data_IF_788382076826
#
_entry.id   IF_788382076826
#
_cell.length_a   1.000
_cell.length_b   1.000
_cell.length_c   1.000
_cell.angle_alpha   90.00
_cell.angle_beta   90.00
_cell.angle_gamma   90.00
#
_symmetry.space_group_name_H-M   'P 1'
#
loop_
_entity.id
_entity.type
_entity.pdbx_description
1 polymer ?
#
# COMPACT_ATOMS: atom_id res chain seq x y z
N UNK A 1 -16.25 -15.12 14.24
CA UNK A 1 -18.40 -15.21 14.49
C UNK A 1 -18.09 -14.10 12.53
N UNK A 2 -18.39 -13.04 12.87
CA UNK A 2 -18.85 -12.16 11.94
C UNK A 2 -17.99 -12.12 10.53
N UNK A 3 -16.43 -11.79 11.15
CA UNK A 3 -15.90 -11.55 10.13
C UNK A 3 -15.49 -13.16 9.57
N UNK A 4 -15.49 -14.14 9.99
CA UNK A 4 -15.62 -15.64 9.57
C UNK A 4 -16.29 -15.55 8.27
N UNK A 5 -18.19 -15.43 8.47
CA UNK A 5 -19.26 -15.86 7.90
C UNK A 5 -19.04 -14.95 6.94
N UNK A 6 -18.22 -13.64 6.45
CA UNK A 6 -18.15 -12.50 5.58
C UNK A 6 -16.43 -13.44 4.40
N UNK A 7 -15.87 -13.72 5.19
CA UNK A 7 -14.67 -14.22 4.45
C UNK A 7 -14.40 -15.40 4.44
N UNK A 8 -14.76 -16.56 4.78
CA UNK A 8 -14.46 -18.02 4.69
C UNK A 8 -15.36 -18.75 3.70
N UNK A 9 -16.31 -17.94 3.13
CA UNK A 9 -16.79 -18.50 1.78
C UNK A 9 -16.28 -18.15 0.60
N UNK A 10 -15.37 -17.08 0.73
CA UNK A 10 -14.64 -17.04 -0.61
C UNK A 10 -13.15 -16.59 -0.32
N UNK A 11 -12.32 -15.92 0.92
CA UNK A 11 -10.90 -16.13 1.43
C UNK A 11 -10.64 -17.61 1.41
N UNK A 12 -11.76 -18.15 2.78
CA UNK A 12 -11.34 -19.10 3.24
C UNK A 12 -11.05 -20.07 2.69
N UNK A 13 -12.13 -20.16 1.29
CA UNK A 13 -12.39 -21.59 0.02
C UNK A 13 -11.17 -21.12 -0.32
N UNK A 14 -10.36 -20.20 -0.83
CA UNK A 14 -9.42 -19.75 -1.60
C UNK A 14 -8.23 -20.62 -0.99
N UNK A 15 -8.11 -19.87 0.86
CA UNK A 15 -7.03 -20.68 1.65
C UNK A 15 -7.22 -22.06 1.63
N UNK A 16 -8.28 -22.51 1.60
CA UNK A 16 -8.22 -23.92 1.93
C UNK A 16 -7.95 -24.87 0.33
N UNK A 17 -8.29 -24.42 -0.53
CA UNK A 17 -8.12 -24.97 -1.59
C UNK A 17 -7.27 -25.11 -2.71
N UNK A 18 -6.15 -24.26 -2.70
CA UNK A 18 -4.95 -23.93 -2.90
C UNK A 18 -3.64 -24.45 -1.66
N UNK A 19 -2.94 -25.31 -2.51
CA UNK A 19 -1.62 -25.56 -1.58
C UNK A 19 -0.93 -24.20 -1.42
N UNK A 20 -0.49 -24.19 0.39
CA UNK A 20 0.77 -23.01 0.55
C UNK A 20 1.84 -23.15 -1.04
N UNK A 21 2.15 -21.90 -1.08
CA UNK A 21 1.79 -20.43 -0.99
C UNK A 21 0.56 -20.07 -1.68
N UNK A 22 -0.04 -20.27 -2.69
CA UNK A 22 -0.49 -19.94 -3.78
C UNK A 22 -1.95 -19.29 -2.90
N UNK A 23 -2.56 -20.19 -2.56
CA UNK A 23 -3.77 -19.47 -0.81
C UNK A 23 -3.30 -18.15 -0.80
N UNK A 24 -2.36 -18.08 -0.02
CA UNK A 24 -2.37 -16.80 0.60
C UNK A 24 -1.73 -15.45 -0.82
N UNK A 25 -1.25 -16.00 -1.72
CA UNK A 25 -1.17 -15.68 -2.89
C UNK A 25 -1.89 -14.94 -3.34
N UNK A 26 -2.97 -15.49 -3.95
CA UNK A 26 -4.31 -14.86 -4.15
C UNK A 26 -5.37 -14.03 -3.45
N UNK A 27 -4.89 -14.42 -2.17
CA UNK A 27 -5.49 -13.56 -1.07
C UNK A 27 -4.51 -11.78 -0.99
N UNK A 28 -3.54 -12.14 -0.98
CA UNK A 28 -2.99 -10.90 -1.43
C UNK A 28 -2.50 -9.80 -2.26
N UNK A 29 -3.18 -10.93 -3.73
CA UNK A 29 -3.71 -10.22 -5.20
C UNK A 29 -4.50 -9.39 -4.77
N UNK A 30 -5.75 -10.20 -4.63
CA UNK A 30 -7.05 -9.68 -4.23
C UNK A 30 -7.33 -8.25 -3.13
N UNK A 31 -6.39 -8.54 -2.08
CA UNK A 31 -6.25 -7.11 -1.01
C UNK A 31 -5.11 -6.21 -1.97
N UNK A 32 -4.39 -6.01 -2.67
CA UNK A 32 -3.73 -5.32 -2.92
C UNK A 32 -4.11 -4.62 -4.02
N UNK A 33 -5.21 -5.68 -5.35
CA UNK A 33 -5.56 -5.04 -6.32
C UNK A 33 -7.14 -4.06 -5.58
N UNK A 34 -7.88 -4.73 -4.65
CA UNK A 34 -8.52 -3.64 -4.28
C UNK A 34 -7.95 -2.41 -3.53
N UNK A 35 -6.65 -2.27 -2.49
CA UNK A 35 -6.51 -0.98 -2.12
C UNK A 35 -5.47 0.01 -2.93
N UNK A 36 -4.77 -1.04 -4.51
CA UNK A 36 -5.10 -0.23 -5.80
C UNK A 36 -5.96 0.96 -6.56
N UNK A 37 -7.17 -0.14 -6.17
CA UNK A 37 -8.47 0.66 -6.72
C UNK A 37 -8.95 1.39 -6.11
N UNK A 38 -9.10 1.52 -4.73
CA UNK A 38 -9.34 2.24 -4.06
C UNK A 38 -8.34 3.72 -3.77
N UNK A 39 -7.33 3.33 -3.96
CA UNK A 39 -6.15 4.33 -4.17
C UNK A 39 -6.37 5.21 -5.03
N UNK A 40 -6.63 4.68 -6.45
CA UNK A 40 -6.33 4.82 -7.64
C UNK A 40 -7.90 5.67 -8.02
N UNK A 41 -9.02 5.73 -7.08
CA UNK A 41 -10.33 6.43 -7.14
C UNK A 41 -10.47 7.48 -5.75
N UNK A 42 -9.97 7.36 -4.83
CA UNK A 42 -10.14 8.12 -3.84
C UNK A 42 -9.26 9.33 -3.86
N UNK A 43 -8.28 8.91 -4.85
CA UNK A 43 -6.73 10.23 -5.26
C UNK A 43 -6.97 10.93 -6.61
N UNK A 44 -6.86 12.28 -6.94
CA UNK A 44 -6.71 12.90 -8.04
C UNK A 44 -5.55 12.27 -8.51
N UNK A 45 -5.11 11.50 -9.94
CA UNK A 45 -4.08 11.04 -10.02
C UNK A 45 -3.17 12.24 -10.70
N UNK A 46 -4.29 12.90 -11.57
CA UNK A 46 -3.04 14.20 -12.17
C UNK A 46 -2.52 14.98 -10.90
N UNK A 47 -3.42 15.57 -10.41
CA UNK A 47 -3.07 16.62 -9.05
C UNK A 47 -1.41 15.80 -8.42
N UNK A 48 -1.63 14.41 -8.00
CA UNK A 48 -0.66 13.64 -7.52
C UNK A 48 0.61 13.56 -8.40
N UNK A 49 0.72 13.34 -9.68
CA UNK A 49 1.41 13.72 -10.54
C UNK A 49 2.43 14.77 -10.66
N UNK A 50 1.36 15.61 -10.90
CA UNK A 50 2.04 17.19 -10.98
C UNK A 50 2.91 17.67 -9.48
N UNK A 51 1.95 17.24 -8.44
CA UNK A 51 2.81 17.57 -7.15
C UNK A 51 4.05 16.64 -6.91
N UNK A 52 4.17 16.09 -7.31
CA UNK A 52 5.60 14.97 -7.33
C UNK A 52 6.45 15.49 -8.58
N UNK A 53 6.11 15.90 -9.56
CA UNK A 53 7.19 16.60 -10.43
C UNK A 53 7.67 18.11 -9.54
N UNK A 54 6.22 19.10 -9.23
CA UNK A 54 6.77 19.75 -8.84
C UNK A 54 7.75 19.48 -7.57
N UNK A 55 7.55 18.31 -6.49
CA UNK A 55 8.62 18.33 -5.66
C UNK A 55 10.03 17.78 -6.44
N UNK A 56 10.15 17.73 -7.36
CA UNK A 56 11.68 16.85 -8.33
C UNK A 56 11.87 17.96 -8.83
N UNK A 57 11.31 18.80 -9.22
CA UNK A 57 11.99 20.44 -9.95
C UNK A 57 12.29 21.44 -8.34
N UNK A 58 11.84 21.13 -7.60
CA UNK A 58 11.90 22.29 -6.29
C UNK A 58 13.25 21.39 -5.50
N UNK A 59 13.62 20.43 -5.58
CA UNK A 59 14.84 19.66 -5.04
C UNK A 59 15.89 19.72 -5.89
N UNK A 60 16.28 19.75 -7.10
CA UNK A 60 17.23 20.59 -7.69
C UNK A 60 17.41 21.54 -7.55
N UNK A 61 16.38 23.06 -7.71
CA UNK A 61 16.69 24.38 -7.31
C UNK A 61 17.53 24.09 -5.94
N UNK A 62 16.60 23.38 -4.96
CA UNK A 62 17.67 23.57 -3.94
C UNK A 62 19.18 22.92 -4.00
N UNK A 63 19.21 22.10 -4.81
CA UNK A 63 20.68 21.74 -4.92
C UNK A 63 21.63 23.05 -5.04
N UNK A 64 20.94 23.64 -6.50
CA UNK A 64 21.77 24.84 -6.56
C UNK A 64 21.99 26.30 -5.84
N UNK A 65 20.87 26.50 -5.08
CA UNK A 65 20.68 27.36 -3.76
C UNK A 65 21.76 26.81 -2.98
N UNK A 66 22.68 26.19 -2.72
CA UNK A 66 23.32 25.62 -1.45
C UNK A 66 24.04 27.07 -0.78
N UNK A 67 24.22 27.83 -1.90
CA UNK A 67 25.36 28.97 -1.24
C UNK A 67 24.75 29.78 -0.83
N UNK A 68 23.32 30.13 -0.81
CA UNK A 68 22.67 31.36 -0.16
C UNK A 68 21.75 30.78 0.78
N UNK A 69 22.23 31.04 2.19
CA UNK A 69 21.11 30.24 3.13
C UNK A 69 19.62 30.51 3.59
N UNK A 70 19.55 32.17 2.92
CA UNK A 70 18.74 32.78 3.04
C UNK A 70 17.21 32.11 2.16
N UNK A 71 17.74 32.22 0.63
CA UNK A 71 17.22 31.74 -0.41
C UNK A 71 16.81 30.20 -0.44
N UNK A 72 17.61 29.59 0.23
CA UNK A 72 18.03 28.11 0.82
C UNK A 72 16.77 28.07 1.62
N UNK A 73 16.12 28.54 2.72
CA UNK A 73 15.17 28.51 3.78
C UNK A 73 13.99 28.90 3.55
N UNK A 74 13.40 29.58 2.37
CA UNK A 74 12.69 30.33 2.12
C UNK A 74 12.34 29.25 0.61
N UNK A 75 13.09 28.94 0.08
CA UNK A 75 12.78 27.17 -0.66
C UNK A 75 12.17 26.02 -0.49
N UNK A 76 12.83 25.68 0.93
CA UNK A 76 12.77 24.73 1.81
C UNK A 76 11.23 24.84 2.65
N UNK A 77 10.50 26.34 2.76
CA UNK A 77 9.61 26.16 3.18
C UNK A 77 8.43 25.78 2.45
N UNK A 78 8.71 26.21 0.96
CA UNK A 78 7.85 25.99 -0.02
C UNK A 78 7.73 24.38 -0.48
N UNK A 79 9.03 23.79 -0.42
CA UNK A 79 9.09 21.91 -0.36
C UNK A 79 8.33 21.80 0.41
N UNK A 80 7.77 21.98 2.09
CA UNK A 80 7.76 21.58 3.19
C UNK A 80 6.01 21.81 2.71
N UNK A 81 5.54 22.80 1.99
CA UNK A 81 4.61 23.38 2.03
C UNK A 81 3.56 22.50 1.08
N UNK A 82 4.03 22.11 0.12
CA UNK A 82 4.41 21.47 -1.07
C UNK A 82 4.33 20.20 -0.93
N UNK A 83 5.20 19.27 0.02
CA UNK A 83 5.00 18.21 0.40
C UNK A 83 3.96 17.91 1.27
N UNK A 84 3.36 18.62 2.03
CA UNK A 84 2.46 18.69 3.24
C UNK A 84 1.12 18.32 2.73
N UNK A 85 0.66 19.18 1.36
CA UNK A 85 -0.32 19.26 -0.02
C UNK A 85 -0.38 17.90 -0.18
N UNK A 86 0.87 17.11 -0.83
CA UNK A 86 0.65 15.69 -1.28
C UNK A 86 0.68 14.71 -0.13
N UNK A 87 1.24 15.09 1.45
CA UNK A 87 0.66 14.46 2.02
C UNK A 87 -0.42 14.46 2.57
N UNK A 88 -1.51 15.56 2.22
CA UNK A 88 -2.99 15.55 2.50
C UNK A 88 -3.58 14.55 1.62
N UNK A 89 -3.24 14.97 0.54
CA UNK A 89 -4.13 14.05 -0.61
C UNK A 89 -3.74 12.80 -0.40
N UNK A 90 -2.69 11.96 -0.07
CA UNK A 90 -2.26 10.57 -0.07
C UNK A 90 -3.09 9.77 1.37
N UNK A 91 -2.96 11.02 2.43
CA UNK A 91 -3.34 10.34 3.42
C UNK A 91 -4.95 10.15 3.86
N UNK A 92 -5.87 10.63 2.83
CA UNK A 92 -7.34 10.29 2.78
C UNK A 92 -7.68 8.65 2.18
N UNK A 93 -6.97 8.40 1.19
CA UNK A 93 -6.80 7.04 0.82
C UNK A 93 -6.03 6.17 1.56
N UNK A 94 -4.96 6.42 2.38
CA UNK A 94 -4.45 6.08 3.11
C UNK A 94 -5.56 5.23 4.75
N UNK A 95 -6.30 6.23 4.93
CA UNK A 95 -7.17 6.17 6.09
C UNK A 95 -8.32 5.12 5.38
N UNK A 96 -8.86 5.56 3.91
CA UNK A 96 -9.67 4.39 3.62
C UNK A 96 -9.29 3.04 3.80
N UNK A 97 -8.08 2.70 3.19
CA UNK A 97 -7.43 1.39 2.94
C UNK A 97 -6.98 0.97 4.41
N UNK A 98 -6.90 1.50 5.27
CA UNK A 98 -6.91 0.99 6.67
C UNK A 98 -7.94 -0.06 7.66
N UNK A 99 -9.06 0.22 6.91
CA UNK A 99 -10.41 -0.25 7.19
C UNK A 99 -9.94 -1.70 6.38
N UNK A 100 -10.15 -1.86 5.12
CA UNK A 100 -9.70 -3.22 4.99
C UNK A 100 -8.80 -4.46 5.38
N UNK A 101 -7.45 -3.42 5.21
CA UNK A 101 -7.03 -3.94 6.16
C UNK A 101 -6.50 -4.80 7.55
N UNK A 102 -7.20 -3.77 8.04
CA UNK A 102 -7.36 -4.00 9.80
C UNK A 102 -8.67 -5.51 9.65
N UNK A 103 -9.48 -5.73 8.49
CA UNK A 103 -10.57 -6.69 8.86
C UNK A 103 -9.41 -8.24 8.19
N UNK A 104 -9.27 -8.13 7.34
CA UNK A 104 -8.74 -8.94 6.06
C UNK A 104 -7.25 -9.43 7.35
N UNK A 105 -6.77 -8.82 7.09
CA UNK A 105 -5.76 -9.05 9.19
C UNK A 105 -5.93 -9.42 9.92
N UNK A 106 -7.06 -9.37 10.69
CA UNK A 106 -7.59 -10.01 11.78
C UNK A 106 -8.27 -11.58 11.61
N UNK A 107 -8.49 -11.62 10.07
CA UNK A 107 -9.48 -12.87 9.83
C UNK A 107 -8.27 -13.97 9.52
N UNK A 108 -7.18 -13.19 8.91
CA UNK A 108 -6.01 -13.77 8.33
C UNK A 108 -5.48 -14.27 9.53
N UNK A 109 -4.97 -13.44 10.37
CA UNK A 109 -4.29 -13.78 11.65
C UNK A 109 -4.89 -15.20 12.56
N UNK A 110 -5.84 -15.42 12.14
CA UNK A 110 -7.39 -16.30 13.24
C UNK A 110 -6.94 -17.48 12.52
N UNK A 111 -7.00 -17.46 11.06
CA UNK A 111 -6.96 -18.55 10.36
C UNK A 111 -6.11 -18.89 10.80
N UNK A 112 -4.66 -18.42 10.40
CA UNK A 112 -2.89 -18.98 10.24
C UNK A 112 -3.10 -19.71 11.83
N UNK A 113 -3.45 -18.89 13.08
CA UNK A 113 -3.43 -18.81 14.54
C UNK A 113 -3.80 -20.60 14.64
N UNK A 114 -5.09 -20.51 14.25
CA UNK A 114 -5.88 -22.03 13.94
C UNK A 114 -5.24 -23.17 13.21
N UNK A 115 -4.28 -22.98 12.69
CA UNK A 115 -3.36 -24.37 11.80
C UNK A 115 -2.13 -23.82 12.46
N UNK A 116 -1.86 -23.16 14.16
CA UNK A 116 -0.39 -23.70 14.45
C UNK A 116 0.75 -22.61 13.79
N UNK A 117 0.60 -21.90 12.79
CA UNK A 117 1.35 -20.99 12.13
C UNK A 117 2.14 -21.52 11.31
N UNK A 118 1.88 -22.53 10.11
CA UNK A 118 2.92 -22.88 9.11
C UNK A 118 3.37 -21.96 8.90
N UNK A 119 4.73 -22.90 8.23
CA UNK A 119 5.75 -22.00 7.07
C UNK A 119 4.74 -21.78 6.04
N UNK A 120 4.85 -20.62 5.31
CA UNK A 120 4.20 -20.80 4.24
C UNK A 120 5.01 -20.57 3.08
N UNK A 121 5.90 -19.59 2.85
CA UNK A 121 7.63 -19.27 2.18
C UNK A 121 8.73 -19.30 1.88
N UNK A 122 9.31 -20.27 1.89
CA UNK A 122 10.69 -20.92 2.20
C UNK A 122 10.79 -20.48 3.86
N UNK A 123 10.13 -20.51 4.61
CA UNK A 123 10.12 -20.66 5.95
C UNK A 123 9.63 -19.87 6.56
N UNK A 124 9.26 -18.76 6.11
CA UNK A 124 8.44 -17.70 6.08
C UNK A 124 7.07 -17.82 7.24
N UNK A 125 6.59 -17.29 8.18
CA UNK A 125 5.54 -17.13 8.01
C UNK A 125 4.39 -16.40 7.39
N UNK A 126 2.92 -16.74 7.95
CA UNK A 126 2.17 -15.80 6.72
C UNK A 126 2.32 -14.32 6.39
N UNK A 127 2.81 -13.64 7.84
CA UNK A 127 2.94 -12.35 7.52
C UNK A 127 3.84 -11.74 6.43
N UNK A 128 4.99 -12.43 6.96
CA UNK A 128 6.38 -12.18 5.81
C UNK A 128 5.89 -12.53 4.29
N UNK A 129 5.58 -13.45 4.42
CA UNK A 129 5.23 -13.91 2.65
C UNK A 129 3.99 -12.96 2.34
N UNK A 130 3.11 -12.72 3.02
CA UNK A 130 1.61 -11.39 2.56
C UNK A 130 2.46 -10.53 2.40
N UNK A 131 3.67 -9.71 2.92
CA UNK A 131 4.38 -8.42 2.68
C UNK A 131 5.22 -8.33 1.53
N UNK A 132 6.29 -9.87 1.35
CA UNK A 132 6.42 -10.33 0.00
C UNK A 132 5.66 -9.76 -1.21
N UNK A 133 4.94 -10.73 -1.11
CA UNK A 133 4.09 -10.65 -2.41
C UNK A 133 2.78 -9.37 -2.37
N UNK A 134 2.69 -9.00 -1.50
CA UNK A 134 2.09 -7.44 -1.45
C UNK A 134 2.94 -6.56 -2.02
N UNK A 135 4.22 -6.17 -1.53
CA UNK A 135 5.43 -5.28 -2.60
C UNK A 135 5.30 -6.06 -3.62
N UNK A 136 5.53 -7.09 -4.39
CA UNK A 136 5.58 -7.49 -5.61
C UNK A 136 4.16 -7.05 -6.60
N UNK A 137 3.45 -7.54 -6.04
CA UNK A 137 2.09 -7.68 -6.33
C UNK A 137 1.96 -5.61 -6.45
N UNK A 138 2.05 -4.88 -5.92
CA UNK A 138 2.00 -3.69 -5.48
C UNK A 138 2.85 -2.62 -7.19
N UNK A 139 4.27 -2.99 -7.05
CA UNK A 139 4.55 -2.81 -7.48
C UNK A 139 3.84 -3.04 -9.35
N UNK A 140 3.82 -4.03 -9.39
CA UNK A 140 2.90 -4.48 -10.74
C UNK A 140 1.54 -3.60 -11.32
N UNK A 141 0.95 -4.03 -10.03
CA UNK A 141 -0.45 -3.55 -10.27
C UNK A 141 -0.64 -1.93 -10.30
N UNK A 142 0.56 -1.14 -9.84
CA UNK A 142 0.14 0.31 -9.99
C UNK A 142 1.25 0.56 -11.30
N UNK A 143 1.84 -0.27 -11.73
CA UNK A 143 2.20 0.24 -13.13
C UNK A 143 1.33 0.13 -14.36
N UNK A 144 0.67 -0.96 -14.12
CA UNK A 144 -0.62 -2.10 -15.05
C UNK A 144 -1.77 -0.42 -14.93
N UNK A 145 -2.14 -0.23 -13.67
CA UNK A 145 -3.07 0.59 -13.33
C UNK A 145 -2.61 2.17 -13.74
N UNK A 146 -1.54 2.33 -13.77
CA UNK A 146 -1.00 4.06 -14.31
C UNK A 146 -1.60 4.63 -12.82
N UNK A 147 -1.46 4.16 -11.58
CA UNK A 147 -1.12 5.03 -10.24
C UNK A 147 0.05 5.42 -10.01
N UNK A 148 -0.14 6.96 -10.03
CA UNK A 148 1.12 7.96 -9.77
C UNK A 148 0.88 8.07 -8.35
#
# INVERSE_FOLDING_TARGET
MALESIFDPTLGWLLSNLPSPWGLFAVSFLLTLLITLIYKWVTDQELMKTLKEDMKSMQKELKELKDDPQALMAKQKEVMEKNMKYMMHSFKPMLITFIPIILIFGWLRKYYETMGNPDVLFGLSWLWSYIIFSIVLSMFLRKVLKVH
#
